data_IF_259207771193
#
_entry.id   IF_259207771193
#
_cell.length_a   1.000
_cell.length_b   1.000
_cell.length_c   1.000
_cell.angle_alpha   90.00
_cell.angle_beta   90.00
_cell.angle_gamma   90.00
#
_symmetry.space_group_name_H-M   'P 1'
#
loop_
_entity.id
_entity.type
_entity.pdbx_description
1 polymer ?
#
# COMPACT_ATOMS: atom_id res chain seq x y z
N UNK A 1 -0.84 -7.94 -9.62
CA UNK A 1 0.27 -8.61 -9.64
C UNK A 1 0.50 -9.70 -10.06
N UNK A 2 0.28 -10.52 -8.77
CA UNK A 2 -0.27 -12.05 -9.32
C UNK A 2 -1.66 -12.26 -10.01
N UNK A 3 -2.34 -13.49 -10.53
CA UNK A 3 -3.55 -13.78 -11.04
C UNK A 3 -3.55 -14.41 -9.67
N UNK A 4 -5.33 -14.15 -9.76
CA UNK A 4 -6.07 -14.77 -9.07
C UNK A 4 -6.26 -16.35 -9.74
N UNK A 5 -7.38 -17.07 -8.96
CA UNK A 5 -7.97 -18.07 -9.32
C UNK A 5 -9.04 -17.72 -10.69
N UNK A 6 -9.23 -16.81 -11.36
CA UNK A 6 -10.17 -15.98 -12.16
C UNK A 6 -9.87 -14.74 -12.85
N UNK A 7 -8.46 -14.88 -12.83
CA UNK A 7 -8.37 -13.83 -13.85
C UNK A 7 -7.27 -14.18 -15.00
N UNK A 8 -7.38 -13.82 -16.18
CA UNK A 8 -7.23 -14.54 -17.49
C UNK A 8 -5.45 -13.24 -17.67
N UNK A 9 -5.79 -12.55 -17.48
CA UNK A 9 -4.15 -11.30 -17.80
C UNK A 9 -4.09 -10.93 -16.20
N UNK A 10 -2.00 -11.29 -16.08
CA UNK A 10 -1.55 -10.63 -15.19
C UNK A 10 -0.50 -10.50 -15.62
N UNK A 11 0.34 -9.58 -14.19
CA UNK A 11 1.67 -8.64 -14.94
C UNK A 11 2.49 -10.03 -15.03
N UNK A 12 2.44 -10.87 -14.55
CA UNK A 12 3.45 -12.64 -14.48
C UNK A 12 3.28 -12.91 -15.95
N UNK A 13 1.87 -13.30 -16.67
CA UNK A 13 1.96 -13.31 -18.19
C UNK A 13 2.84 -12.41 -18.90
N UNK A 14 2.73 -11.09 -18.72
CA UNK A 14 3.72 -10.22 -19.57
C UNK A 14 5.08 -10.46 -19.44
N UNK A 15 5.21 -10.69 -18.59
CA UNK A 15 6.86 -10.59 -18.12
C UNK A 15 7.90 -11.27 -19.28
N UNK A 16 7.36 -11.86 -20.36
CA UNK A 16 8.02 -12.74 -21.33
C UNK A 16 8.23 -11.62 -22.36
N UNK A 17 7.56 -10.48 -22.55
CA UNK A 17 7.75 -9.18 -23.41
C UNK A 17 8.83 -8.47 -22.27
N UNK A 18 9.25 -9.07 -21.42
CA UNK A 18 10.28 -8.14 -20.84
C UNK A 18 11.84 -8.96 -20.47
N UNK A 19 11.63 -9.52 -21.52
CA UNK A 19 12.93 -10.19 -21.86
C UNK A 19 14.50 -9.15 -21.97
N UNK A 20 14.13 -8.58 -22.89
CA UNK A 20 15.01 -7.55 -23.29
C UNK A 20 16.33 -8.48 -23.86
N UNK A 21 16.27 -9.68 -24.80
CA UNK A 21 17.61 -10.67 -25.43
C UNK A 21 17.90 -11.47 -24.38
N UNK A 22 17.63 -11.52 -22.96
CA UNK A 22 17.80 -12.80 -22.04
C UNK A 22 16.64 -13.94 -22.46
N UNK A 23 17.20 -15.34 -22.21
CA UNK A 23 16.82 -16.45 -22.40
C UNK A 23 15.79 -16.70 -21.35
N UNK A 24 16.05 -16.14 -20.32
CA UNK A 24 14.48 -16.54 -19.31
C UNK A 24 13.92 -14.87 -18.70
N UNK A 25 12.50 -15.38 -18.51
CA UNK A 25 11.73 -14.36 -18.25
C UNK A 25 11.98 -13.53 -16.95
N UNK A 26 11.62 -12.00 -16.63
CA UNK A 26 11.62 -11.69 -15.41
C UNK A 26 10.76 -12.32 -14.00
N UNK A 27 11.55 -12.43 -13.09
CA UNK A 27 10.61 -13.21 -12.10
C UNK A 27 9.92 -11.78 -10.98
N UNK A 28 9.09 -12.69 -10.50
CA UNK A 28 8.31 -11.36 -9.55
C UNK A 28 9.02 -11.94 -8.30
N UNK A 29 9.60 -10.77 -7.67
CA UNK A 29 10.08 -10.84 -5.98
C UNK A 29 8.88 -10.48 -4.76
N UNK A 30 8.28 -9.80 -5.36
CA UNK A 30 7.38 -9.16 -4.70
C UNK A 30 6.01 -8.45 -5.25
N UNK A 31 4.51 -8.62 -5.01
CA UNK A 31 3.78 -8.02 -5.59
C UNK A 31 3.38 -7.03 -4.51
N UNK A 32 2.31 -6.18 -4.98
CA UNK A 32 1.16 -5.21 -5.30
C UNK A 32 -0.05 -5.41 -5.28
N UNK A 33 -1.31 -5.15 -4.31
CA UNK A 33 -2.38 -5.72 -4.63
C UNK A 33 -3.03 -5.11 -5.46
N UNK A 34 -4.15 -5.98 -6.27
CA UNK A 34 -4.91 -5.36 -7.29
C UNK A 34 -5.30 -4.27 -7.22
N UNK A 35 -5.69 -3.02 -7.80
CA UNK A 35 -5.20 -1.69 -7.91
C UNK A 35 -4.35 -0.92 -7.18
N UNK A 36 -3.71 -1.00 -6.89
CA UNK A 36 -2.66 -0.59 -6.27
C UNK A 36 -1.49 -0.63 -7.05
N UNK A 37 -1.15 1.00 -7.39
CA UNK A 37 -0.35 1.19 -8.06
C UNK A 37 0.92 1.57 -7.50
N UNK A 38 2.47 2.29 -8.29
CA UNK A 38 3.64 2.17 -7.94
C UNK A 38 4.70 1.27 -8.34
N UNK A 39 5.74 0.97 -7.29
CA UNK A 39 7.28 0.33 -7.44
C UNK A 39 7.04 -1.14 -7.67
N UNK A 40 7.15 -1.57 -8.75
CA UNK A 40 7.33 -2.49 -8.76
C UNK A 40 8.57 -3.59 -9.47
N UNK A 41 9.01 -4.44 -8.80
CA UNK A 41 10.36 -4.79 -8.86
C UNK A 41 10.30 -5.92 -9.25
N UNK A 42 11.14 -6.56 -10.13
CA UNK A 42 11.25 -7.56 -11.52
C UNK A 42 12.93 -7.95 -10.90
N UNK A 43 13.23 -9.10 -11.25
CA UNK A 43 14.60 -9.66 -10.75
C UNK A 43 14.57 -10.65 -12.95
N UNK A 44 15.71 -10.23 -13.15
CA UNK A 44 15.88 -10.42 -14.73
C UNK A 44 16.88 -12.05 -14.80
N UNK A 45 17.39 -12.73 -13.44
CA UNK A 45 17.95 -13.79 -13.65
C UNK A 45 17.47 -14.41 -12.20
N UNK A 46 17.49 -15.50 -11.86
CA UNK A 46 17.53 -16.60 -10.94
C UNK A 46 17.84 -16.76 -9.73
N UNK A 47 19.25 -15.97 -10.07
CA UNK A 47 19.93 -15.66 -8.75
C UNK A 47 19.86 -14.95 -8.29
N UNK A 48 19.47 -13.28 -8.84
CA UNK A 48 18.86 -12.36 -8.73
C UNK A 48 17.45 -12.59 -7.62
N UNK A 49 16.49 -12.75 -8.29
CA UNK A 49 15.39 -13.11 -8.05
C UNK A 49 15.54 -13.76 -6.57
N UNK A 50 16.73 -14.60 -6.70
CA UNK A 50 16.76 -15.37 -4.84
C UNK A 50 16.77 -14.64 -3.50
N UNK A 51 17.90 -13.70 -4.31
CA UNK A 51 18.28 -12.29 -3.29
C UNK A 51 17.66 -11.54 -3.08
N UNK A 52 16.83 -11.09 -3.99
CA UNK A 52 15.53 -10.08 -3.28
C UNK A 52 14.69 -10.79 -3.04
N UNK A 53 14.51 -11.91 -3.09
CA UNK A 53 12.97 -12.44 -2.43
C UNK A 53 13.37 -12.39 -1.29
N UNK A 54 14.41 -12.88 -0.86
CA UNK A 54 15.27 -13.24 0.94
C UNK A 54 15.12 -11.62 1.37
N UNK A 55 15.73 -10.58 0.57
CA UNK A 55 15.80 -9.50 1.11
C UNK A 55 14.21 -8.97 1.55
N UNK A 56 13.15 -9.13 0.41
CA UNK A 56 11.93 -8.61 0.90
C UNK A 56 11.49 -9.98 2.30
N UNK A 57 11.67 -10.60 2.19
CA UNK A 57 11.21 -11.85 3.79
C UNK A 57 11.59 -11.20 4.91
N UNK A 58 12.96 -11.10 4.70
CA UNK A 58 13.87 -10.44 6.18
C UNK A 58 13.70 -9.06 5.98
N UNK A 59 12.22 -8.52 5.75
CA UNK A 59 12.29 -7.05 6.09
C UNK A 59 13.58 -6.28 5.79
N UNK A 60 14.00 -5.90 5.00
CA UNK A 60 15.43 -5.49 4.21
C UNK A 60 15.61 -4.55 3.68
N UNK A 61 14.35 -4.42 3.61
CA UNK A 61 13.92 -3.26 2.36
C UNK A 61 12.64 -2.13 3.12
N UNK A 62 12.99 -1.35 2.61
CA UNK A 62 11.95 0.26 3.05
C UNK A 62 11.09 0.73 2.65
N UNK A 63 10.37 0.65 2.22
CA UNK A 63 8.81 0.93 1.63
C UNK A 63 7.92 1.65 1.97
N UNK A 64 7.44 2.85 1.57
CA UNK A 64 6.28 3.51 1.68
C UNK A 64 5.52 3.73 0.56
N UNK A 65 3.94 3.50 1.34
CA UNK A 65 2.95 3.86 0.55
C UNK A 65 2.45 5.36 0.53
N UNK A 66 1.72 6.05 -0.43
CA UNK A 66 1.11 7.04 -0.10
C UNK A 66 -0.24 6.89 -0.38
N UNK A 67 -1.01 7.46 0.25
CA UNK A 67 -2.56 7.24 -0.24
C UNK A 67 -3.72 8.30 0.25
N UNK A 68 -4.76 8.63 -0.19
CA UNK A 68 -5.70 9.32 0.27
C UNK A 68 -6.63 8.86 0.63
N UNK A 69 -6.90 9.47 1.78
CA UNK A 69 -7.65 8.91 3.09
C UNK A 69 -9.05 9.62 3.18
N UNK A 70 -10.27 9.20 3.65
CA UNK A 70 -11.11 10.22 4.43
C UNK A 70 -10.99 10.09 6.01
N UNK A 71 -11.29 12.05 6.25
CA UNK A 71 -11.04 12.67 7.14
C UNK A 71 -9.13 12.70 7.60
N UNK A 72 -9.38 13.11 8.67
CA UNK A 72 -7.30 12.83 9.32
C UNK A 72 -7.26 12.32 10.37
N UNK A 73 -6.67 11.18 10.25
CA UNK A 73 -6.23 10.57 11.76
C UNK A 73 -5.34 11.18 12.83
N UNK A 74 -5.85 11.19 14.12
CA UNK A 74 -5.67 11.60 15.04
C UNK A 74 -5.02 10.69 16.05
N UNK A 75 -3.39 10.55 16.44
CA UNK A 75 -2.39 11.20 16.16
C UNK A 75 -2.37 11.59 14.92
N UNK A 76 -1.58 13.04 14.35
CA UNK A 76 -0.91 12.43 12.74
C UNK A 76 0.15 11.79 12.65
N UNK A 77 0.75 11.19 13.03
CA UNK A 77 1.79 10.51 13.96
C UNK A 77 1.42 9.22 14.43
N UNK A 78 1.34 7.68 14.18
CA UNK A 78 1.36 6.43 14.68
C UNK A 78 1.35 5.21 14.20
N UNK A 79 1.40 4.23 15.24
CA UNK A 79 1.52 2.90 14.61
C UNK A 79 0.51 2.09 14.98
N UNK A 80 -0.46 1.57 13.73
CA UNK A 80 -1.40 0.43 14.33
C UNK A 80 -1.05 -0.80 14.14
N UNK A 81 -1.36 -1.35 14.91
CA UNK A 81 -0.71 -2.93 15.93
C UNK A 81 -2.24 -3.69 15.57
N UNK A 82 -2.75 -4.05 14.68
CA UNK A 82 -4.07 -4.82 14.66
C UNK A 82 -3.36 -6.49 14.05
N UNK A 83 -4.13 -7.25 14.68
CA UNK A 83 -4.03 -8.57 13.86
C UNK A 83 -4.53 -8.77 12.58
N UNK A 84 -4.34 -9.21 11.53
CA UNK A 84 -4.96 -9.53 10.48
C UNK A 84 -5.67 -11.39 10.01
N UNK A 85 -6.86 -11.56 9.84
CA UNK A 85 -7.25 -12.72 9.52
C UNK A 85 -8.06 -12.64 8.57
N UNK A 86 -8.09 -13.80 7.68
CA UNK A 86 -9.35 -13.78 6.26
C UNK A 86 -10.44 -13.84 6.77
N UNK A 87 -11.58 -13.11 6.51
CA UNK A 87 -13.02 -12.64 6.23
C UNK A 87 -13.35 -14.69 5.69
N UNK A 88 -14.38 -14.82 6.81
CA UNK A 88 -15.28 -16.33 6.23
C UNK A 88 -16.39 -16.18 5.40
N UNK A 89 -16.16 -14.88 4.75
CA UNK A 89 -17.53 -15.08 3.92
C UNK A 89 -16.77 -14.96 2.52
N UNK A 90 -17.29 -15.61 2.11
CA UNK A 90 -16.62 -16.55 0.44
C UNK A 90 -16.60 -15.72 -0.69
N UNK A 91 -17.71 -14.65 -1.02
CA UNK A 91 -17.49 -13.93 -1.63
C UNK A 91 -16.67 -12.76 -1.93
N UNK A 92 -15.70 -12.26 -1.56
CA UNK A 92 -15.21 -11.46 -1.04
C UNK A 92 -13.67 -11.62 -0.22
N UNK A 93 -12.46 -11.63 -0.89
CA UNK A 93 -10.95 -11.78 -0.52
C UNK A 93 -11.07 -10.25 0.45
N UNK A 94 -11.64 -10.26 1.76
CA UNK A 94 -11.24 -9.13 2.62
C UNK A 94 -10.38 -10.05 3.70
N UNK A 95 -9.87 -9.16 4.25
CA UNK A 95 -9.18 -9.06 5.66
C UNK A 95 -9.99 -8.52 6.66
N UNK A 96 -10.08 -8.91 7.69
CA UNK A 96 -10.72 -8.42 9.44
C UNK A 96 -9.36 -8.00 10.24
N UNK A 97 -9.39 -6.86 10.52
CA UNK A 97 -8.49 -6.40 11.76
C UNK A 97 -9.04 -7.52 13.35
N UNK A 98 -8.28 -7.61 14.33
CA UNK A 98 -8.33 -8.31 15.20
C UNK A 98 -8.00 -7.87 15.93
N UNK A 99 -7.98 -7.32 17.49
CA UNK A 99 -7.63 -6.88 18.40
C UNK A 99 -6.24 -7.51 18.71
N UNK A 100 -5.25 -7.08 19.18
CA UNK A 100 -3.87 -7.62 19.29
C UNK A 100 -3.63 -8.54 20.79
N UNK A 101 -4.63 -8.73 21.32
CA UNK A 101 -4.72 -9.40 22.61
C UNK A 101 -5.67 -10.93 22.35
N UNK A 102 -6.04 -10.89 21.11
CA UNK A 102 -6.78 -11.85 20.81
C UNK A 102 -5.81 -12.78 19.95
N UNK A 103 -5.16 -11.99 18.75
CA UNK A 103 -4.44 -12.61 17.42
C UNK A 103 -4.20 -14.11 18.10
N UNK A 104 -4.02 -14.55 19.28
CA UNK A 104 -2.96 -16.29 18.94
C UNK A 104 -4.64 -17.08 19.44
N UNK A 105 -5.51 -16.63 20.18
CA UNK A 105 -6.88 -16.89 19.85
C UNK A 105 -7.80 -16.94 18.60
N UNK A 106 -7.42 -16.37 17.40
CA UNK A 106 -8.23 -16.43 16.37
C UNK A 106 -7.26 -17.82 15.48
N UNK A 107 -7.99 -19.01 14.68
CA UNK A 107 -7.46 -19.64 13.94
C UNK A 107 -6.71 -18.74 12.86
N UNK A 108 -5.62 -18.48 12.08
CA UNK A 108 -5.35 -18.03 11.04
C UNK A 108 -4.71 -16.72 11.01
N UNK A 109 -5.09 -16.09 12.28
CA UNK A 109 -5.19 -14.25 12.25
C UNK A 109 -3.12 -14.33 12.38
N UNK A 110 -2.83 -13.48 11.93
CA UNK A 110 -1.74 -12.82 11.92
C UNK A 110 -1.63 -11.54 12.52
N UNK A 111 -0.27 -11.69 13.49
CA UNK A 111 0.12 -10.12 13.39
C UNK A 111 0.39 -9.31 12.45
N UNK A 112 0.14 -8.02 12.66
CA UNK A 112 0.17 -6.68 11.39
C UNK A 112 0.52 -5.54 12.05
N UNK A 113 1.72 -5.00 11.27
CA UNK A 113 2.27 -3.66 12.05
C UNK A 113 2.58 -2.28 10.91
N UNK A 114 1.92 -1.57 10.99
CA UNK A 114 2.04 -0.28 10.03
C UNK A 114 2.19 1.31 10.77
N UNK A 115 2.94 1.55 10.56
CA UNK A 115 2.74 3.47 10.64
C UNK A 115 2.93 4.04 9.49
N UNK A 116 2.07 4.89 10.42
CA UNK A 116 1.31 6.04 9.33
C UNK A 116 2.19 7.37 10.01
N UNK A 117 1.76 8.55 8.56
CA UNK A 117 1.98 10.19 9.06
C UNK A 117 1.48 10.88 8.20
N UNK A 118 0.41 11.88 8.49
CA UNK A 118 -0.34 12.75 8.00
C UNK A 118 0.85 13.53 7.10
N UNK A 119 0.72 13.38 6.15
CA UNK A 119 1.65 14.69 4.99
C UNK A 119 1.06 16.02 4.88
N UNK A 120 -0.35 15.98 4.35
CA UNK A 120 -1.22 16.92 4.47
C UNK A 120 -2.45 17.11 4.79
N UNK A 121 -3.56 17.39 4.98
CA UNK A 121 -5.05 17.57 4.62
C UNK A 121 -6.06 18.25 4.18
N UNK A 122 -7.36 17.87 3.89
CA UNK A 122 -8.04 19.37 2.91
C UNK A 122 -9.04 19.59 4.16
N UNK A 123 -8.96 20.29 5.07
CA UNK A 123 -9.83 20.80 6.30
C UNK A 123 -9.75 19.44 7.02
N UNK A 124 -11.04 18.84 7.59
CA UNK A 124 -11.33 17.59 8.57
C UNK A 124 -11.86 16.50 7.54
N UNK A 125 -11.96 16.75 6.07
CA UNK A 125 -12.69 15.83 5.28
C UNK A 125 -12.02 15.07 4.47
N UNK A 126 -10.58 14.79 4.32
CA UNK A 126 -9.19 14.32 3.96
C UNK A 126 -8.30 14.14 4.40
N UNK A 127 -7.26 13.26 4.11
CA UNK A 127 -5.54 13.86 4.52
C UNK A 127 -5.16 12.80 3.06
N UNK A 128 -3.66 13.01 3.17
CA UNK A 128 -2.97 12.22 2.61
C UNK A 128 -2.14 11.92 3.65
N UNK A 129 -1.60 10.67 2.94
CA UNK A 129 -0.99 9.80 4.07
C UNK A 129 0.82 8.91 3.42
N UNK A 130 1.73 9.04 4.33
CA UNK A 130 2.48 8.50 3.98
C UNK A 130 2.67 6.97 4.86
N UNK A 131 2.56 5.95 4.21
CA UNK A 131 2.43 4.39 5.28
C UNK A 131 3.28 3.70 4.94
N UNK A 132 4.00 3.05 6.61
CA UNK A 132 5.09 2.16 6.28
C UNK A 132 4.50 0.55 6.71
N UNK A 133 4.28 -0.50 5.41
CA UNK A 133 4.17 -1.79 6.39
C UNK A 133 5.52 -2.56 6.83
N UNK A 134 5.09 -2.44 8.43
CA UNK A 134 6.19 -3.18 8.99
C UNK A 134 6.26 -4.77 8.66
N UNK A 135 5.29 -4.94 8.51
CA UNK A 135 4.70 -6.13 8.37
C UNK A 135 3.90 -6.27 6.85
N UNK A 136 4.04 -7.35 5.86
CA UNK A 136 3.39 -7.81 4.85
C UNK A 136 2.22 -8.68 4.70
N UNK A 137 0.99 -8.60 5.10
CA UNK A 137 0.07 -9.17 5.18
C UNK A 137 -0.98 -8.49 3.76
N UNK A 138 -1.83 -9.68 3.80
CA UNK A 138 -2.55 -8.75 2.39
C UNK A 138 -3.60 -8.16 2.84
N UNK A 139 -3.79 -6.74 1.95
CA UNK A 139 -4.51 -5.75 2.19
C UNK A 139 -4.22 -5.09 3.66
N UNK A 140 -2.93 -5.19 3.80
CA UNK A 140 -2.57 -4.62 5.17
C UNK A 140 -2.81 -2.98 5.57
N UNK A 141 -2.18 -2.42 4.63
CA UNK A 141 -3.09 -1.00 5.01
C UNK A 141 -3.46 -0.59 4.76
N UNK A 142 -4.88 -0.89 3.81
CA UNK A 142 -6.63 -1.27 3.76
C UNK A 142 -7.18 -1.12 5.08
N UNK A 143 -6.67 -2.70 5.48
CA UNK A 143 -7.75 -3.00 6.41
C UNK A 143 -7.51 -1.96 7.80
N UNK A 144 -6.28 -1.78 8.42
CA UNK A 144 -5.37 -1.06 8.85
C UNK A 144 -6.24 0.25 9.34
N UNK A 145 -5.91 0.72 8.08
CA UNK A 145 -6.47 2.68 8.15
C UNK A 145 -8.14 2.58 7.74
N UNK A 146 -8.88 1.21 7.52
CA UNK A 146 -10.30 1.47 7.72
C UNK A 146 -10.54 1.52 9.16
N UNK A 147 -9.55 0.56 9.94
CA UNK A 147 -10.35 -0.09 11.09
C UNK A 147 -10.55 1.25 12.42
N UNK A 148 -9.04 2.24 11.77
CA UNK A 148 -8.83 3.32 12.48
C UNK A 148 -10.14 4.76 12.14
N UNK A 149 -11.24 4.08 11.08
CA UNK A 149 -12.20 5.13 10.50
C UNK A 149 -11.84 6.17 9.71
N UNK A 150 -10.77 5.88 8.93
CA UNK A 150 -10.02 6.58 7.88
C UNK A 150 -9.75 5.98 6.19
N UNK A 151 -10.89 5.03 6.02
CA UNK A 151 -10.44 4.44 4.95
C UNK A 151 -10.18 4.93 3.66
N UNK A 152 -9.12 4.31 2.32
CA UNK A 152 -8.61 4.95 1.53
C UNK A 152 -9.82 5.21 0.35
N UNK A 153 -9.46 6.54 -0.14
CA UNK A 153 -10.70 6.89 -1.58
C UNK A 153 -10.97 6.03 -2.15
N UNK A 154 -11.91 5.59 -2.64
CA UNK A 154 -11.60 4.60 -3.66
C UNK A 154 -11.72 3.14 -3.63
N UNK A 155 -11.53 3.05 -2.20
CA UNK A 155 -11.53 1.35 -2.15
C UNK A 155 -12.82 0.68 -1.82
N UNK A 156 -13.60 -0.32 -2.52
CA UNK A 156 -14.30 -0.83 -3.11
C UNK A 156 -14.77 -1.92 -1.87
N UNK A 157 -13.62 -2.49 -1.25
CA UNK A 157 -13.48 -3.41 -0.34
C UNK A 157 -13.54 -2.92 1.18
N UNK A 158 -13.22 -1.64 1.53
CA UNK A 158 -13.08 -1.31 2.88
C UNK A 158 -13.64 0.37 3.45
N UNK A 159 -13.80 0.79 2.20
CA UNK A 159 -14.35 1.96 1.96
C UNK A 159 -15.95 2.33 2.69
N UNK A 160 -16.89 1.38 3.02
CA UNK A 160 -17.95 1.32 3.41
C UNK A 160 -17.90 0.47 5.20
N UNK A 161 -16.81 0.65 5.30
CA UNK A 161 -16.80 0.61 7.11
C UNK A 161 -16.14 1.71 7.96
N UNK A 162 -17.02 1.57 8.74
CA UNK A 162 -16.89 3.20 10.15
C UNK A 162 -16.51 4.66 9.34
N UNK A 163 -16.83 4.75 8.15
CA UNK A 163 -16.85 6.08 8.37
C UNK A 163 -18.11 7.11 9.17
N UNK A 164 -16.87 7.15 9.79
CA UNK A 164 -17.84 8.90 10.49
C UNK A 164 -18.25 9.66 9.38
N UNK A 165 -19.74 9.45 8.78
CA UNK A 165 -20.27 10.18 7.94
C UNK A 165 -20.61 11.65 9.00
N UNK A 166 -19.66 12.73 8.75
CA UNK A 166 -20.36 14.33 9.32
C UNK A 166 -21.38 14.54 9.00
N UNK A 167 -22.74 13.82 8.49
CA UNK A 167 -23.84 14.40 8.13
C UNK A 167 -23.79 14.88 6.63
N UNK A 168 -22.88 15.10 5.99
CA UNK A 168 -22.80 15.94 4.54
C UNK A 168 -22.98 15.00 3.41
N UNK A 169 -23.10 13.55 3.68
CA UNK A 169 -23.11 12.79 2.51
C UNK A 169 -21.22 12.10 2.01
N UNK A 170 -20.43 13.24 2.74
CA UNK A 170 -19.14 12.42 1.89
C UNK A 170 -18.68 11.52 2.99
N UNK A 171 -18.62 9.78 2.44
CA UNK A 171 -17.82 9.15 2.62
C UNK A 171 -16.43 9.18 2.05
N UNK A 172 -15.84 7.82 1.71
CA UNK A 172 -15.02 7.66 0.69
C UNK A 172 -14.99 7.74 -0.50
N UNK A 173 -16.25 8.14 -0.68
CA UNK A 173 -16.94 9.04 -2.24
C UNK A 173 -16.58 10.76 -1.77
N UNK A 174 -15.54 11.30 -2.19
CA UNK A 174 -15.10 12.45 -1.85
C UNK A 174 -16.35 13.75 -2.89
N UNK A 175 -16.47 13.03 -3.60
CA UNK A 175 -17.93 13.33 -4.83
C UNK A 175 -16.68 14.39 -5.58
N UNK A 176 -17.84 15.36 -6.56
CA UNK A 176 -16.67 15.70 -7.51
C UNK A 176 -16.12 15.43 -8.64
N UNK A 177 -14.78 15.73 -8.77
CA UNK A 177 -14.13 15.32 -10.32
C UNK A 177 -12.95 13.90 -9.67
N UNK A 178 -12.88 13.70 -8.20
CA UNK A 178 -12.19 12.80 -7.92
C UNK A 178 -12.53 11.02 -8.33
N UNK A 179 -11.67 10.32 -8.59
CA UNK A 179 -11.62 9.13 -9.20
C UNK A 179 -12.39 8.25 -8.06
N UNK A 180 -12.77 6.97 -8.71
CA UNK A 180 -13.52 6.03 -7.70
C UNK A 180 -12.23 5.00 -7.82
N UNK A 181 -10.87 5.13 -8.39
CA UNK A 181 -9.83 4.31 -8.35
C UNK A 181 -9.33 4.59 -7.26
N UNK A 182 -8.77 3.63 -6.37
CA UNK A 182 -8.38 3.67 -5.03
C UNK A 182 -6.58 4.10 -5.13
N UNK A 183 -7.27 5.14 -4.08
CA UNK A 183 -5.62 6.29 -4.01
C UNK A 183 -4.56 5.26 -2.78
N UNK A 184 -3.83 4.15 -3.35
CA UNK A 184 -3.24 3.84 -2.73
C UNK A 184 -2.06 3.04 -3.77
N UNK A 185 -0.28 4.05 -3.15
CA UNK A 185 0.08 4.09 -4.44
C UNK A 185 1.83 3.48 -3.78
N UNK A 186 2.30 2.26 -4.55
CA UNK A 186 3.68 2.41 -3.80
C UNK A 186 4.53 3.45 -3.98
N UNK A 187 5.21 4.37 -3.27
CA UNK A 187 5.67 5.70 -3.89
C UNK A 187 7.19 5.43 -3.81
N UNK A 188 7.72 4.75 -2.58
CA UNK A 188 8.85 4.46 -2.39
C UNK A 188 9.42 2.88 -2.31
N UNK A 189 10.82 2.46 -2.62
CA UNK A 189 11.41 1.35 -2.56
C UNK A 189 12.89 1.48 -2.58
N UNK A 190 13.24 1.33 -1.13
CA UNK A 190 14.99 1.49 -0.71
C UNK A 190 15.22 0.05 -0.84
N UNK A 191 16.30 -0.84 -0.76
CA UNK A 191 16.61 -2.04 -1.01
C UNK A 191 18.31 -1.64 -1.35
N UNK A 192 19.00 -3.24 -0.85
CA UNK A 192 20.10 -3.21 -0.95
C UNK A 192 20.28 -4.11 -2.39
N UNK A 193 21.29 -3.68 -3.75
CA UNK A 193 21.71 -3.61 -5.07
C UNK A 193 22.04 -5.30 -4.54
N UNK A 194 21.58 -6.20 -5.26
CA UNK A 194 21.78 -7.63 -5.08
C UNK A 194 23.36 -8.13 -5.32
N UNK A 195 23.76 -7.60 -6.81
CA UNK A 195 24.86 -7.66 -6.74
C UNK A 195 26.05 -6.67 -6.51
N UNK A 196 25.75 -5.61 -6.76
CA UNK A 196 26.87 -4.28 -6.71
C UNK A 196 26.62 -4.01 -4.79
N UNK A 197 26.02 -4.14 -4.28
CA UNK A 197 25.77 -4.30 -2.94
C UNK A 197 25.87 -2.60 -2.44
N UNK A 198 25.28 -1.64 -3.17
CA UNK A 198 25.05 -0.29 -3.49
C UNK A 198 23.61 -0.23 -2.94
N UNK A 199 22.97 0.83 -2.21
CA UNK A 199 21.89 1.28 -1.94
C UNK A 199 21.08 1.53 -3.05
N UNK A 200 19.90 0.74 -3.47
CA UNK A 200 19.04 1.03 -4.58
C UNK A 200 17.69 1.74 -4.01
N UNK A 201 17.63 3.12 -4.94
CA UNK A 201 16.33 3.87 -4.32
C UNK A 201 15.37 4.28 -5.68
N UNK A 202 14.07 3.87 -5.74
CA UNK A 202 12.99 3.47 -6.68
C UNK A 202 12.06 4.37 -6.10
N UNK A 203 11.45 5.45 -7.10
CA UNK A 203 10.05 6.59 -6.47
C UNK A 203 9.56 6.17 -7.74
N UNK A 204 8.39 6.05 -7.48
CA UNK A 204 7.44 5.82 -8.61
C UNK A 204 6.41 7.29 -8.51
N UNK A 205 6.40 7.76 -9.76
CA UNK A 205 5.59 8.94 -10.16
C UNK A 205 4.20 8.51 -9.40
N UNK A 206 3.09 9.51 -9.29
CA UNK A 206 1.64 8.99 -8.92
C UNK A 206 1.04 9.09 -10.07
N UNK A 207 -0.19 8.07 -10.14
CA UNK A 207 -1.11 7.68 -11.40
C UNK A 207 -1.97 9.21 -11.42
N UNK A 208 -2.43 8.94 -12.76
CA UNK A 208 -3.17 10.24 -13.36
C UNK A 208 -4.12 10.31 -12.14
N UNK A 209 -4.92 9.85 -11.83
CA UNK A 209 -6.54 10.01 -10.88
C UNK A 209 -5.66 10.39 -9.62
N UNK A 210 -4.64 9.79 -8.97
CA UNK A 210 -3.86 10.56 -7.37
C UNK A 210 -3.08 11.78 -8.19
N UNK A 211 -2.75 11.99 -9.30
CA UNK A 211 -1.94 13.31 -9.87
C UNK A 211 -3.42 14.05 -9.78
N UNK A 212 -4.25 13.73 -10.42
CA UNK A 212 -5.40 14.72 -10.26
C UNK A 212 -5.81 14.84 -8.58
N UNK A 213 -6.13 14.28 -8.11
CA UNK A 213 -6.38 14.23 -6.22
C UNK A 213 -5.27 15.33 -5.68
N UNK A 214 -4.22 15.64 -6.33
CA UNK A 214 -3.06 16.31 -5.89
C UNK A 214 -3.24 17.83 -6.59
N UNK A 215 -3.62 17.92 -7.81
CA UNK A 215 -4.01 19.41 -8.12
C UNK A 215 -4.72 19.39 -8.05
N UNK A 216 -6.19 19.09 -7.52
CA UNK A 216 -7.50 19.48 -7.29
C UNK A 216 -7.59 20.27 -5.75
N UNK A 217 -6.75 19.56 -4.85
CA UNK A 217 -6.10 20.22 -3.66
C UNK A 217 -5.48 21.05 -3.39
N UNK A 218 -4.80 21.54 -4.63
CA UNK A 218 -3.69 22.80 -4.40
C UNK A 218 -2.14 21.78 -3.26
N UNK A 219 -2.40 20.42 -3.60
CA UNK A 219 -1.23 20.08 -2.95
C UNK A 219 -0.04 19.48 -4.21
N UNK A 220 0.89 19.84 -3.08
CA UNK A 220 2.31 19.90 -3.73
C UNK A 220 3.29 18.60 -3.49
N UNK A 221 3.71 17.70 -4.09
CA UNK A 221 4.58 16.64 -4.23
C UNK A 221 5.65 16.79 -3.87
N UNK A 222 6.29 18.05 -3.68
CA UNK A 222 7.92 19.07 -3.75
C UNK A 222 7.69 18.83 -2.28
N UNK A 223 6.97 19.44 -1.55
CA UNK A 223 6.83 19.77 0.03
C UNK A 223 6.85 18.52 0.92
N UNK A 224 7.37 17.34 0.37
CA UNK A 224 7.18 15.94 0.98
C UNK A 224 8.87 15.62 0.88
N UNK A 225 9.20 15.00 1.67
CA UNK A 225 10.59 14.01 1.55
C UNK A 225 9.83 12.54 0.59
N UNK A 226 10.99 11.62 0.07
CA UNK A 226 10.51 10.13 -0.58
C UNK A 226 10.02 9.41 0.59
N UNK A 227 11.29 9.99 2.24
CA UNK A 227 10.93 9.12 2.94
C UNK A 227 10.66 9.85 4.25
N UNK A 228 9.15 10.47 4.92
CA UNK A 228 9.16 11.44 5.67
C UNK A 228 9.65 10.90 7.38
N UNK A 229 9.56 9.57 7.14
CA UNK A 229 9.89 9.04 8.62
C UNK A 229 11.76 9.39 8.86
N UNK A 230 12.20 9.64 7.95
CA UNK A 230 13.62 9.68 8.25
C UNK A 230 13.81 10.04 9.61
N UNK A 231 13.42 11.09 9.87
CA UNK A 231 13.62 12.29 11.25
C UNK A 231 13.38 11.32 12.07
N UNK A 232 12.25 10.77 12.57
CA UNK A 232 12.18 9.69 13.25
C UNK A 232 12.70 7.86 13.74
N UNK A 233 13.62 8.21 13.02
CA UNK A 233 14.43 7.23 13.09
C UNK A 233 15.53 6.67 13.77
N UNK A 234 16.09 7.96 14.59
CA UNK A 234 17.07 8.02 15.33
C UNK A 234 16.67 7.35 16.65
#
# INVERSE_FOLDING_TARGET
>A
TQGGSKQVTHLEGLTEALKFGMDEKPRLVHRLDKETSGVLLLARTRNVAKHLSKAFQQKKTRKIYWAAVAGVPTPNLGTIKYGLVKSTNKDFEKMRCVHPGDVKKIDGAKQAETDYMVLTQLAKRGSWLAMVPVTGRTHQLRAHIAELGHPIIGDKKYGNMSQQNLGDGWGAKLGGDLSDDLHLHARYLKLEHPITKKPLELVADLPPHMAHTWKTFEWSSKDFSDDPFSDFLE
#
